data_IF_951741295652
#
_entry.id   IF_951741295652
#
_cell.length_a   1.000
_cell.length_b   1.000
_cell.length_c   1.000
_cell.angle_alpha   90.00
_cell.angle_beta   90.00
_cell.angle_gamma   90.00
#
_symmetry.space_group_name_H-M   'P 1'
#
loop_
_entity.id
_entity.type
_entity.pdbx_description
1 polymer ?
#
# COMPACT_ATOMS: atom_id res chain seq x y z
N UNK A 1 8.47 -2.08 3.01
CA UNK A 1 8.50 -3.31 3.10
C UNK A 1 9.78 -3.68 2.34
N UNK A 2 10.78 -4.54 3.23
CA UNK A 2 11.75 -5.25 3.04
C UNK A 2 11.98 -5.65 1.78
N UNK A 3 12.47 -4.93 0.40
CA UNK A 3 12.71 -5.26 -0.56
C UNK A 3 13.74 -6.45 -0.89
N UNK A 4 14.69 -6.50 -0.05
CA UNK A 4 16.36 -7.46 0.30
C UNK A 4 15.61 -8.74 0.52
N UNK A 5 14.90 -8.87 1.73
CA UNK A 5 14.67 -10.22 1.82
C UNK A 5 13.57 -10.22 1.06
N UNK A 6 12.55 -9.73 0.70
CA UNK A 6 11.82 -10.35 -0.39
C UNK A 6 12.34 -10.77 -1.55
N UNK A 7 13.34 -10.17 -2.39
CA UNK A 7 14.31 -10.68 -3.41
C UNK A 7 15.10 -12.03 -3.02
N UNK A 8 15.23 -12.37 -2.07
CA UNK A 8 15.57 -13.46 -1.51
C UNK A 8 14.86 -14.56 -1.38
N UNK A 9 13.11 -14.47 -1.08
CA UNK A 9 12.05 -15.40 -0.96
C UNK A 9 12.05 -15.42 -2.38
N UNK A 10 11.94 -14.57 -3.49
CA UNK A 10 11.53 -15.28 -4.53
C UNK A 10 12.98 -15.75 -5.54
N UNK A 11 14.08 -15.30 -4.70
CA UNK A 11 15.08 -16.38 -5.37
C UNK A 11 14.93 -17.77 -4.89
N UNK A 12 14.67 -17.57 -3.51
CA UNK A 12 14.55 -19.56 -2.84
C UNK A 12 13.32 -19.85 -3.77
N UNK A 13 11.76 -19.28 -3.91
CA UNK A 13 10.50 -19.70 -4.91
C UNK A 13 11.49 -20.31 -6.01
N UNK A 14 12.10 -19.55 -6.50
CA UNK A 14 12.50 -20.13 -8.52
C UNK A 14 13.38 -21.64 -7.96
N UNK A 15 13.88 -21.56 -7.02
CA UNK A 15 14.88 -22.63 -6.62
C UNK A 15 14.38 -23.65 -6.05
N UNK A 16 13.14 -23.49 -5.50
CA UNK A 16 12.48 -24.53 -4.68
C UNK A 16 10.99 -24.98 -5.90
N UNK A 17 11.23 -24.59 -7.15
CA UNK A 17 9.72 -24.40 -7.89
C UNK A 17 9.29 -25.91 -8.34
N UNK A 18 10.11 -26.65 -8.60
CA UNK A 18 10.41 -27.90 -9.09
C UNK A 18 9.65 -29.26 -8.31
N UNK A 19 10.36 -28.65 -7.05
CA UNK A 19 10.16 -29.37 -5.26
C UNK A 19 8.55 -29.19 -4.62
N UNK A 20 8.35 -27.77 -5.06
CA UNK A 20 6.71 -27.61 -4.55
C UNK A 20 5.92 -27.83 -5.39
N UNK A 21 6.53 -29.12 -6.91
CA UNK A 21 5.43 -29.10 -7.90
C UNK A 21 5.60 -30.55 -8.11
N UNK A 22 6.32 -31.45 -7.49
CA UNK A 22 6.68 -32.53 -7.84
C UNK A 22 5.28 -33.73 -7.76
N UNK A 23 5.37 -34.55 -7.46
CA UNK A 23 4.53 -35.92 -7.73
C UNK A 23 4.43 -35.98 -5.69
N UNK A 24 5.12 -35.62 -5.19
CA UNK A 24 5.14 -35.37 -3.71
C UNK A 24 4.15 -34.21 -3.29
N UNK A 25 4.19 -32.64 -3.84
CA UNK A 25 3.74 -31.90 -3.74
C UNK A 25 2.44 -31.68 -4.57
N UNK A 26 1.85 -30.56 -4.50
CA UNK A 26 1.08 -30.06 -5.66
C UNK A 26 0.55 -28.67 -5.56
N UNK A 27 1.88 -27.48 -5.27
CA UNK A 27 1.02 -26.40 -4.98
C UNK A 27 0.66 -25.96 -6.39
N UNK A 28 0.43 -26.06 -7.69
CA UNK A 28 -0.08 -25.80 -8.68
C UNK A 28 -1.63 -25.87 -8.42
N UNK A 29 -2.20 -26.64 -7.70
CA UNK A 29 -3.52 -27.35 -7.34
C UNK A 29 -4.36 -25.60 -6.92
N UNK A 30 -3.59 -24.56 -6.46
CA UNK A 30 -3.95 -23.33 -5.92
C UNK A 30 -4.82 -22.55 -7.26
N UNK A 31 -3.84 -22.65 -8.41
CA UNK A 31 -4.72 -22.48 -10.05
C UNK A 31 -5.88 -23.54 -10.23
N UNK A 32 -5.71 -24.52 -10.08
CA UNK A 32 -6.85 -26.05 -10.42
C UNK A 32 -7.90 -25.57 -9.66
N UNK A 33 -8.22 -25.29 -8.11
CA UNK A 33 -9.15 -24.89 -7.17
C UNK A 33 -10.12 -23.84 -7.60
N UNK A 34 -9.49 -22.83 -7.70
CA UNK A 34 -9.93 -21.27 -8.66
C UNK A 34 -10.35 -21.83 -9.52
N UNK A 35 -10.29 -22.44 -10.35
CA UNK A 35 -10.44 -22.59 -11.79
C UNK A 35 -11.97 -23.23 -11.86
N UNK A 36 -11.79 -24.50 -10.77
CA UNK A 36 -13.23 -25.41 -10.69
C UNK A 36 -13.94 -24.90 -10.01
N UNK A 37 -13.95 -24.21 -8.73
CA UNK A 37 -14.48 -23.52 -7.68
C UNK A 37 -15.86 -22.25 -8.04
N UNK A 38 -14.93 -21.39 -9.28
CA UNK A 38 -15.42 -20.85 -9.42
C UNK A 38 -16.99 -21.04 -10.58
N UNK A 39 -16.12 -21.93 -11.34
CA UNK A 39 -17.47 -22.51 -12.46
C UNK A 39 -18.61 -23.25 -11.82
N UNK A 40 -18.05 -24.07 -10.61
CA UNK A 40 -19.26 -25.10 -10.11
C UNK A 40 -19.73 -24.29 -9.10
N UNK A 41 -19.12 -23.12 -8.19
CA UNK A 41 -20.65 -22.63 -7.99
C UNK A 41 -21.65 -22.30 -8.63
N UNK A 42 -21.20 -21.86 -9.76
CA UNK A 42 -21.98 -20.54 -10.89
C UNK A 42 -23.20 -21.65 -10.82
N UNK A 43 -22.64 -23.13 -10.89
CA UNK A 43 -23.68 -23.91 -11.99
C UNK A 43 -24.77 -24.34 -10.60
N UNK A 44 -23.89 -24.40 -9.23
CA UNK A 44 -24.67 -24.58 -7.99
C UNK A 44 -25.45 -23.61 -7.37
N UNK A 45 -25.32 -22.70 -7.82
CA UNK A 45 -26.19 -21.44 -7.42
C UNK A 45 -27.68 -21.54 -8.41
N UNK A 46 -27.60 -22.02 -9.11
CA UNK A 46 -28.79 -22.11 -10.06
C UNK A 46 -29.60 -23.04 -9.49
N UNK A 47 -29.03 -24.08 -8.95
CA UNK A 47 -29.78 -25.45 -8.54
C UNK A 47 -30.66 -25.39 -6.93
N UNK A 48 -31.62 -25.95 -6.65
CA UNK A 48 -32.45 -25.81 -5.34
C UNK A 48 -32.45 -27.13 -4.24
N UNK A 49 -32.72 -27.16 -3.45
CA UNK A 49 -32.44 -28.14 -2.52
C UNK A 49 -31.87 -29.23 -2.59
N UNK A 50 -31.51 -30.52 -2.69
CA UNK A 50 -31.05 -31.62 -2.78
C UNK A 50 -29.90 -31.29 -4.16
N UNK A 51 -30.38 -30.91 -5.22
CA UNK A 51 -29.13 -30.29 -6.44
C UNK A 51 -28.24 -29.93 -5.81
N UNK A 52 -28.99 -28.68 -5.05
CA UNK A 52 -27.75 -27.96 -4.76
C UNK A 52 -26.60 -28.19 -3.68
N UNK A 53 -27.18 -29.48 -2.88
CA UNK A 53 -26.42 -29.77 -1.80
C UNK A 53 -25.69 -31.07 -2.38
N UNK A 54 -25.82 -31.77 -3.18
CA UNK A 54 -24.97 -32.94 -3.85
C UNK A 54 -24.53 -31.84 -4.49
N UNK A 55 -24.47 -30.59 -5.24
CA UNK A 55 -23.33 -30.19 -5.83
C UNK A 55 -22.31 -29.10 -4.81
N UNK A 56 -22.71 -29.25 -4.23
CA UNK A 56 -22.00 -28.37 -2.59
C UNK A 56 -20.99 -29.39 -2.16
N UNK A 57 -21.38 -30.85 -2.22
CA UNK A 57 -20.78 -32.14 -2.06
C UNK A 57 -19.20 -32.18 -2.67
N UNK A 58 -19.68 -32.08 -3.71
CA UNK A 58 -18.50 -32.07 -5.22
C UNK A 58 -17.54 -31.06 -5.13
N UNK A 59 -18.09 -29.41 -4.50
CA UNK A 59 -17.10 -28.26 -4.69
C UNK A 59 -16.20 -28.42 -3.26
N UNK A 60 -16.40 -29.23 -2.24
CA UNK A 60 -16.14 -29.82 -1.03
C UNK A 60 -14.72 -30.36 -1.60
N UNK A 61 -15.07 -31.15 -2.07
CA UNK A 61 -13.68 -32.05 -2.93
C UNK A 61 -12.58 -31.58 -3.39
N UNK A 62 -12.73 -29.96 -4.13
CA UNK A 62 -12.44 -29.67 -4.89
C UNK A 62 -11.35 -28.56 -3.69
N UNK A 63 -11.69 -27.78 -2.83
CA UNK A 63 -11.57 -26.92 -2.17
C UNK A 63 -11.16 -27.06 -0.65
N UNK A 64 -10.88 -28.67 -0.01
CA UNK A 64 -11.06 -28.93 1.20
C UNK A 64 -9.70 -29.02 1.97
N UNK A 65 -8.52 -28.46 0.64
CA UNK A 65 -7.22 -28.38 1.31
C UNK A 65 -6.72 -26.80 1.23
N UNK A 66 -7.77 -26.31 0.72
CA UNK A 66 -7.10 -25.04 0.63
C UNK A 66 -8.15 -24.51 2.91
N UNK A 67 -9.56 -24.72 2.14
CA UNK A 67 -10.95 -24.33 3.21
C UNK A 67 -10.44 -24.76 4.19
N UNK A 68 -10.77 -26.11 3.94
CA UNK A 68 -11.27 -27.13 5.48
C UNK A 68 -9.69 -27.38 5.52
N UNK A 69 -10.09 -28.33 6.98
CA UNK A 69 -8.41 -29.09 7.80
C UNK A 69 -8.95 -29.40 8.99
N UNK A 70 -8.27 -29.34 9.71
CA UNK A 70 -8.69 -29.54 11.63
C UNK A 70 -10.37 -28.78 11.72
N UNK A 71 -10.68 -27.47 10.99
CA UNK A 71 -12.02 -26.84 11.22
C UNK A 71 -12.30 -27.62 9.70
N UNK A 72 -13.82 -27.24 9.77
CA UNK A 72 -14.46 -27.73 8.27
C UNK A 72 -15.16 -26.85 7.97
N UNK A 73 -14.66 -25.23 7.75
CA UNK A 73 -15.90 -24.50 7.48
C UNK A 73 -16.70 -24.73 6.45
N UNK A 74 -16.35 -25.24 5.06
CA UNK A 74 -17.26 -25.37 4.19
C UNK A 74 -17.74 -26.30 4.07
N UNK A 75 -17.15 -27.92 4.64
CA UNK A 75 -18.12 -28.96 5.08
C UNK A 75 -18.70 -28.50 6.18
N UNK A 76 -18.87 -27.94 6.65
CA UNK A 76 -20.11 -27.21 7.91
C UNK A 76 -21.02 -26.38 7.42
N UNK A 77 -20.91 -25.82 6.23
CA UNK A 77 -22.06 -25.16 5.41
C UNK A 77 -22.69 -26.35 4.41
N UNK A 78 -22.12 -27.87 4.09
CA UNK A 78 -22.51 -28.34 3.28
C UNK A 78 -23.55 -29.27 4.50
N UNK A 79 -22.90 -29.56 5.50
CA UNK A 79 -23.80 -30.53 6.44
C UNK A 79 -25.23 -29.31 6.69
N UNK A 80 -24.80 -28.22 7.33
CA UNK A 80 -25.99 -27.12 7.71
C UNK A 80 -27.05 -27.56 6.14
N UNK A 81 -26.67 -27.61 4.99
CA UNK A 81 -27.44 -26.99 4.35
C UNK A 81 -28.29 -28.62 3.74
N UNK A 82 -27.80 -29.92 4.04
CA UNK A 82 -28.18 -31.27 3.90
C UNK A 82 -29.00 -31.47 5.39
N UNK A 83 -29.10 -31.23 6.23
CA UNK A 83 -29.60 -31.36 7.09
C UNK A 83 -31.12 -31.37 7.58
N UNK A 84 -32.03 -32.30 8.07
CA UNK A 84 -33.62 -32.01 7.83
C UNK A 84 -34.30 -31.85 6.69
N UNK A 85 -33.52 -32.91 5.59
CA UNK A 85 -34.37 -33.00 4.48
C UNK A 85 -34.22 -31.51 3.51
N UNK A 86 -32.73 -31.17 3.88
CA UNK A 86 -32.80 -30.03 2.81
C UNK A 86 -33.34 -28.96 3.17
N UNK A 87 -33.34 -28.82 4.36
CA UNK A 87 -34.56 -27.20 4.92
C UNK A 87 -33.55 -25.79 5.03
N UNK A 88 -32.54 -25.78 5.09
CA UNK A 88 -31.95 -24.40 5.25
C UNK A 88 -30.67 -24.61 3.68
N UNK A 89 -30.96 -25.26 2.81
CA UNK A 89 -30.33 -25.65 1.66
C UNK A 89 -30.83 -24.37 0.68
N UNK A 90 -31.46 -23.37 1.01
CA UNK A 90 -31.49 -21.96 0.49
C UNK A 90 -31.15 -20.91 1.27
N UNK A 91 -31.21 -21.05 2.61
CA UNK A 91 -30.28 -20.19 3.59
C UNK A 91 -28.69 -20.25 3.20
N UNK A 92 -28.59 -21.45 3.47
CA UNK A 92 -26.64 -21.18 3.14
C UNK A 92 -26.29 -21.14 1.27
N UNK A 93 -27.51 -21.24 0.09
CA UNK A 93 -27.47 -20.61 -0.60
C UNK A 93 -27.36 -18.87 -0.60
N UNK A 94 -28.26 -18.53 -0.06
CA UNK A 94 -28.13 -17.55 0.28
C UNK A 94 -26.81 -16.70 0.74
N UNK A 95 -26.06 -17.09 1.65
CA UNK A 95 -24.81 -16.45 2.10
C UNK A 95 -24.57 -16.45 0.97
N UNK A 96 -24.04 -17.44 0.02
CA UNK A 96 -23.11 -17.51 -1.02
C UNK A 96 -23.55 -16.16 -1.90
N UNK A 97 -24.98 -16.14 -1.92
CA UNK A 97 -24.99 -15.37 -3.41
C UNK A 97 -24.96 -13.55 -2.98
N UNK A 98 -25.37 -13.67 -1.48
CA UNK A 98 -24.78 -12.07 -0.98
C UNK A 98 -23.53 -11.98 -0.55
N UNK A 99 -22.36 -12.95 -0.66
CA UNK A 99 -21.43 -12.76 -0.62
C UNK A 99 -20.63 -12.26 -1.78
N UNK A 100 -21.05 -13.12 -2.58
CA UNK A 100 -20.47 -12.79 -4.45
C UNK A 100 -20.94 -11.84 -4.86
N UNK A 101 -21.87 -10.88 -4.45
CA UNK A 101 -22.35 -9.55 -5.04
C UNK A 101 -21.22 -8.78 -5.22
N UNK A 102 -21.11 -8.11 -6.30
CA UNK A 102 -20.09 -7.03 -6.86
C UNK A 102 -20.24 -6.16 -5.57
N UNK A 103 -19.27 -5.43 -5.36
CA UNK A 103 -19.08 -4.47 -4.51
C UNK A 103 -18.27 -3.37 -4.99
N UNK A 104 -17.89 -3.33 -6.16
CA UNK A 104 -17.54 -2.16 -7.22
C UNK A 104 -16.07 -2.09 -6.07
N UNK A 105 -15.30 -2.69 -5.93
CA UNK A 105 -13.60 -2.50 -5.42
C UNK A 105 -13.64 -1.76 -4.61
N UNK A 106 -15.11 -1.54 -3.63
CA UNK A 106 -14.94 -1.44 -2.04
C UNK A 106 -14.51 -2.15 -0.99
N UNK A 107 -13.63 -1.60 -0.55
CA UNK A 107 -13.04 -2.81 0.93
C UNK A 107 -13.71 -2.63 2.05
N UNK A 108 -14.86 -1.39 1.83
CA UNK A 108 -15.97 -1.44 3.13
C UNK A 108 -16.72 -2.31 2.98
N UNK A 109 -17.67 -1.88 1.98
CA UNK A 109 -18.63 -2.89 1.09
C UNK A 109 -18.16 -4.20 1.61
N UNK A 110 -16.89 -5.01 0.84
CA UNK A 110 -16.52 -6.06 1.02
C UNK A 110 -16.28 -6.52 2.58
N UNK A 111 -16.11 -6.01 3.32
CA UNK A 111 -15.95 -6.03 4.97
C UNK A 111 -17.50 -6.34 5.44
N UNK A 112 -18.29 -5.64 5.49
CA UNK A 112 -19.94 -5.60 5.32
C UNK A 112 -20.04 -6.91 5.15
N UNK A 113 -20.13 -7.49 3.93
CA UNK A 113 -20.38 -8.76 3.15
C UNK A 113 -19.94 -9.86 3.76
N UNK A 114 -18.44 -9.97 4.36
CA UNK A 114 -17.57 -10.73 5.14
C UNK A 114 -18.81 -10.80 6.24
N UNK A 115 -18.40 -9.98 7.49
CA UNK A 115 -19.06 -9.35 8.42
C UNK A 115 -20.66 -10.26 8.71
N UNK A 116 -21.41 -10.02 7.69
CA UNK A 116 -22.59 -10.40 7.58
C UNK A 116 -22.42 -11.83 6.94
N UNK A 117 -21.82 -12.77 6.20
CA UNK A 117 -21.56 -13.94 6.40
C UNK A 117 -21.30 -14.57 7.51
N UNK A 118 -19.96 -13.71 8.35
CA UNK A 118 -19.73 -14.61 9.71
C UNK A 118 -21.32 -14.52 10.29
N UNK A 119 -21.58 -13.41 10.83
CA UNK A 119 -22.89 -13.39 11.48
C UNK A 119 -23.86 -14.42 11.21
N UNK A 120 -24.31 -14.38 9.56
CA UNK A 120 -25.44 -15.47 9.46
C UNK A 120 -25.41 -17.08 9.81
N UNK A 121 -24.40 -17.12 9.00
CA UNK A 121 -23.66 -18.91 9.18
C UNK A 121 -23.03 -19.39 10.44
N UNK A 122 -22.62 -18.30 11.84
CA UNK A 122 -22.87 -18.36 13.03
C UNK A 122 -24.22 -19.09 13.76
N UNK A 123 -25.38 -18.36 13.22
CA UNK A 123 -26.85 -18.44 13.74
C UNK A 123 -27.11 -19.68 13.04
N UNK A 124 -26.53 -20.29 11.96
CA UNK A 124 -27.33 -21.41 11.27
C UNK A 124 -26.36 -22.54 11.46
N UNK A 125 -25.18 -22.37 11.95
CA UNK A 125 -24.48 -23.04 12.82
C UNK A 125 -24.87 -23.56 14.49
N UNK A 126 -25.08 -22.53 14.97
CA UNK A 126 -25.70 -22.53 16.36
C UNK A 126 -27.17 -23.18 16.07
N UNK A 127 -27.92 -22.72 15.39
CA UNK A 127 -29.22 -23.94 15.18
C UNK A 127 -29.33 -24.91 14.65
N UNK A 128 -28.47 -25.66 14.01
CA UNK A 128 -28.09 -26.96 13.48
C UNK A 128 -27.28 -27.78 14.34
N UNK A 129 -26.10 -27.24 14.15
CA UNK A 129 -24.93 -27.85 14.84
C UNK A 129 -23.83 -27.13 16.19
N UNK A 130 -24.72 -26.99 17.22
CA UNK A 130 -24.40 -25.92 18.65
C UNK A 130 -23.12 -26.55 19.06
N UNK A 131 -23.04 -27.83 18.84
CA UNK A 131 -21.69 -28.48 19.64
C UNK A 131 -20.55 -28.58 18.49
N UNK A 132 -20.79 -28.38 17.26
CA UNK A 132 -19.75 -28.57 15.97
C UNK A 132 -19.33 -27.08 15.71
N UNK A 133 -18.10 -26.63 16.69
CA UNK A 133 -16.87 -25.40 16.40
C UNK A 133 -16.72 -25.12 15.19
N UNK A 134 -16.04 -26.77 14.81
CA UNK A 134 -15.31 -27.14 13.67
C UNK A 134 -15.83 -26.40 12.48
N UNK A 135 -17.09 -26.43 12.66
CA UNK A 135 -18.31 -25.46 11.17
C UNK A 135 -18.02 -24.15 11.32
N UNK A 136 -17.53 -23.46 12.61
CA UNK A 136 -17.46 -22.24 12.67
C UNK A 136 -16.71 -21.37 11.50
N UNK A 137 -17.29 -20.46 10.63
CA UNK A 137 -16.66 -19.74 9.52
C UNK A 137 -15.79 -18.59 10.39
N UNK A 138 -14.67 -18.12 9.57
CA UNK A 138 -13.87 -17.43 10.34
C UNK A 138 -13.39 -16.28 8.66
N UNK A 139 -12.70 -14.99 9.15
CA UNK A 139 -11.81 -14.21 7.89
C UNK A 139 -11.37 -14.49 6.77
N UNK A 140 -10.79 -16.59 7.51
CA UNK A 140 -9.65 -17.08 6.47
C UNK A 140 -10.75 -17.74 5.90
N UNK A 141 -11.95 -18.46 6.43
CA UNK A 141 -12.76 -19.07 5.15
C UNK A 141 -13.69 -18.19 4.31
N UNK A 142 -13.79 -17.30 4.66
CA UNK A 142 -14.88 -16.07 3.60
C UNK A 142 -14.20 -15.80 2.79
N UNK A 143 -12.93 -15.14 2.87
CA UNK A 143 -11.06 -14.89 2.48
C UNK A 143 -11.03 -15.77 1.04
N UNK A 144 -11.54 -17.09 1.65
CA UNK A 144 -11.04 -18.20 0.58
C UNK A 144 -12.35 -18.12 -0.29
N UNK A 145 -13.13 -18.24 0.27
CA UNK A 145 -14.50 -18.45 -0.54
C UNK A 145 -14.51 -17.26 -1.82
N UNK A 146 -14.20 -16.04 -1.51
CA UNK A 146 -14.32 -14.66 -3.22
C UNK A 146 -12.97 -14.97 -3.40
N UNK A 147 -11.57 -15.06 -2.84
CA UNK A 147 -10.46 -15.79 -3.54
C UNK A 147 -10.62 -16.76 -4.77
N UNK A 148 -11.53 -17.57 -4.45
CA UNK A 148 -11.40 -18.94 -5.07
C UNK A 148 -12.80 -18.56 -6.48
N UNK A 149 -13.34 -17.44 -6.45
CA UNK A 149 -14.94 -16.94 -6.66
C UNK A 149 -14.03 -16.19 -7.99
N UNK A 150 -13.22 -15.30 -7.52
CA UNK A 150 -12.84 -13.98 -8.51
C UNK A 150 -11.38 -14.07 -7.37
N UNK A 151 -10.38 -14.55 -8.33
CA UNK A 151 -8.81 -14.13 -7.99
C UNK A 151 -8.41 -13.08 -8.39
N UNK A 152 -8.75 -12.63 -9.05
CA UNK A 152 -8.37 -11.27 -9.76
C UNK A 152 -8.69 -9.95 -8.52
N UNK A 153 -9.82 -10.09 -8.36
CA UNK A 153 -9.96 -9.04 -7.11
C UNK A 153 -10.08 -8.55 -5.68
N UNK A 154 -9.27 -10.79 -5.56
CA UNK A 154 -9.74 -11.05 -3.79
C UNK A 154 -7.86 -11.14 -3.44
N UNK A 155 -7.62 -11.32 -2.02
CA UNK A 155 -6.89 -12.08 -1.74
C UNK A 155 -7.18 -12.97 -0.78
N UNK A 156 -6.62 -14.43 -1.02
CA UNK A 156 -6.50 -15.18 0.05
C UNK A 156 -5.73 -15.29 1.57
N UNK A 157 -6.63 -15.16 2.61
CA UNK A 157 -5.80 -14.77 3.81
C UNK A 157 -5.58 -16.06 4.81
N UNK A 158 -4.28 -16.46 5.03
CA UNK A 158 -3.71 -17.45 5.82
C UNK A 158 -3.55 -17.18 7.11
N UNK A 159 -3.90 -16.58 8.23
CA UNK A 159 -3.95 -16.00 9.55
C UNK A 159 -1.65 -16.60 9.95
N UNK A 160 -0.83 -17.49 10.07
CA UNK A 160 0.03 -18.04 10.46
C UNK A 160 0.77 -17.32 9.55
N UNK A 161 0.73 -17.54 7.60
CA UNK A 161 1.55 -17.30 7.11
C UNK A 161 1.50 -16.31 6.51
N UNK A 162 0.82 -15.54 6.39
CA UNK A 162 0.73 -14.03 6.42
C UNK A 162 1.39 -12.95 7.67
N UNK A 163 1.64 -14.00 8.78
CA UNK A 163 1.82 -13.02 10.10
C UNK A 163 3.75 -13.63 9.68
N UNK A 164 3.71 -14.47 9.38
CA UNK A 164 5.50 -15.17 9.26
C UNK A 164 5.83 -14.35 8.35
N UNK A 165 5.12 -14.36 6.92
CA UNK A 165 5.65 -13.29 5.57
C UNK A 165 5.98 -12.37 6.08
N UNK A 166 4.93 -11.62 6.67
CA UNK A 166 5.04 -10.17 7.13
C UNK A 166 6.19 -9.83 7.93
N UNK A 167 6.75 -10.82 9.19
CA UNK A 167 7.62 -10.43 9.88
C UNK A 167 8.98 -10.74 9.07
N UNK A 168 8.84 -11.88 7.76
CA UNK A 168 10.67 -11.71 6.74
C UNK A 168 10.72 -10.82 6.19
N UNK A 169 9.21 -10.01 5.48
CA UNK A 169 9.49 -8.68 4.86
C UNK A 169 9.44 -7.34 5.61
N UNK A 170 9.64 -7.60 6.69
CA UNK A 170 9.13 -6.04 7.92
C UNK A 170 8.67 -5.84 7.43
N UNK A 171 7.24 -5.83 7.27
CA UNK A 171 5.87 -5.58 6.93
C UNK A 171 4.97 -5.31 8.54
N UNK A 172 5.16 -3.79 9.28
CA UNK A 172 4.35 -3.53 10.46
C UNK A 172 2.91 -3.38 10.60
N UNK A 173 2.37 -3.35 9.35
CA UNK A 173 0.71 -3.50 8.80
C UNK A 173 0.35 -4.42 10.24
N UNK A 174 -1.26 -3.69 10.93
CA UNK A 174 -1.93 -4.64 11.61
C UNK A 174 -3.14 -4.95 10.93
N UNK A 175 -3.48 -5.62 10.59
CA UNK A 175 -5.10 -6.30 9.71
C UNK A 175 -5.34 -7.16 10.63
N UNK A 176 -5.22 -7.33 12.01
CA UNK A 176 -6.17 -7.84 12.83
C UNK A 176 -5.76 -9.59 13.38
N UNK A 177 -6.77 -10.07 13.21
CA UNK A 177 -6.98 -11.83 13.65
C UNK A 177 -8.00 -12.28 13.75
N UNK A 178 -8.61 -13.69 13.49
CA UNK A 178 -9.51 -14.57 13.77
C UNK A 178 -10.75 -13.56 13.09
N UNK A 179 -11.62 -13.40 13.76
CA UNK A 179 -13.42 -12.76 12.70
C UNK A 179 -12.73 -11.88 12.28
N UNK A 180 -11.77 -10.72 12.72
CA UNK A 180 -11.76 -9.52 12.39
C UNK A 180 -10.52 -9.38 11.54
N UNK A 181 -10.44 -8.54 10.25
CA UNK A 181 -9.31 -8.60 9.21
C UNK A 181 -9.71 -6.88 8.86
N UNK A 182 -8.63 -6.56 8.80
CA UNK A 182 -8.60 -5.17 7.98
C UNK A 182 -8.14 -5.44 6.80
N UNK A 183 -8.77 -5.73 6.02
CA UNK A 183 -8.87 -5.87 4.53
C UNK A 183 -8.06 -4.94 3.69
N UNK A 184 -7.60 -3.19 3.84
CA UNK A 184 -7.23 -2.25 3.60
C UNK A 184 -5.87 -2.47 3.68
N UNK A 185 -5.20 -3.23 5.03
CA UNK A 185 -4.21 -3.08 5.30
C UNK A 185 -3.56 -4.36 4.89
N UNK A 186 -3.94 -5.21 4.93
CA UNK A 186 -3.57 -7.11 4.96
C UNK A 186 -3.60 -6.90 2.92
N UNK A 187 -4.44 -6.00 2.30
CA UNK A 187 -4.33 -5.88 0.94
C UNK A 187 -3.41 -5.14 0.14
N UNK A 188 -3.15 -3.80 1.41
CA UNK A 188 -1.23 -3.28 0.88
C UNK A 188 -0.42 -3.78 0.71
N UNK A 189 -0.51 -4.78 1.75
CA UNK A 189 0.79 -6.06 1.93
C UNK A 189 0.59 -6.97 0.94
N UNK A 190 -0.38 -6.99 0.38
CA UNK A 190 -0.64 -7.99 -0.99
C UNK A 190 -0.10 -6.82 -2.21
N UNK A 191 -0.49 -5.78 -2.13
CA UNK A 191 -0.31 -5.23 -3.31
C UNK A 191 1.12 -4.77 -3.58
N UNK A 192 1.79 -4.33 -2.40
CA UNK A 192 3.35 -4.41 -2.90
C UNK A 192 4.17 -5.71 -2.44
N UNK A 193 3.57 -6.80 -2.38
CA UNK A 193 4.14 -8.25 -3.11
C UNK A 193 4.27 -8.13 -4.61
N UNK A 194 2.74 -7.80 -4.70
CA UNK A 194 2.61 -7.45 -6.28
C UNK A 194 3.48 -6.96 -7.15
N UNK A 195 3.50 -5.70 -6.62
CA UNK A 195 4.07 -4.51 -7.49
C UNK A 195 5.94 -5.34 -7.46
N UNK A 196 5.97 -5.92 -6.66
CA UNK A 196 7.63 -6.67 -6.07
C UNK A 196 7.85 -7.40 -7.23
N UNK A 197 6.71 -8.35 -7.73
CA UNK A 197 6.84 -9.92 -8.56
C UNK A 197 6.78 -9.06 -10.10
N UNK A 198 6.06 -8.35 -10.20
CA UNK A 198 5.63 -7.78 -11.40
C UNK A 198 7.34 -7.03 -12.01
N UNK A 199 8.20 -6.61 -11.21
CA UNK A 199 9.69 -6.27 -11.54
C UNK A 199 10.85 -7.28 -11.05
N UNK A 200 10.25 -8.57 -11.22
CA UNK A 200 11.05 -9.92 -10.85
C UNK A 200 11.04 -10.69 -12.39
N UNK A 201 11.54 -10.57 -13.57
CA UNK A 201 11.22 -11.26 -15.04
C UNK A 201 11.53 -12.76 -14.63
N UNK A 202 12.48 -13.36 -13.88
CA UNK A 202 12.43 -14.65 -13.53
C UNK A 202 11.74 -15.41 -12.80
N UNK A 203 11.35 -14.31 -12.39
CA UNK A 203 9.80 -14.97 -11.47
C UNK A 203 8.77 -14.93 -11.90
N UNK A 204 8.35 -14.39 -12.88
CA UNK A 204 7.10 -14.45 -13.61
C UNK A 204 7.44 -15.23 -14.91
N UNK A 205 8.99 -15.37 -15.35
CA UNK A 205 9.11 -16.93 -15.93
C UNK A 205 8.92 -17.87 -15.69
N UNK A 206 8.98 -18.39 -14.52
CA UNK A 206 8.49 -19.42 -13.56
C UNK A 206 7.26 -19.86 -13.49
N UNK A 207 6.38 -18.86 -12.80
CA UNK A 207 5.25 -19.11 -12.94
C UNK A 207 4.65 -19.60 -14.02
N UNK A 208 5.26 -18.76 -15.21
CA UNK A 208 4.42 -18.71 -16.45
C UNK A 208 4.42 -20.60 -16.79
N UNK A 209 5.85 -21.17 -16.23
CA UNK A 209 6.39 -22.70 -16.71
C UNK A 209 5.43 -23.56 -16.02
N UNK A 210 4.63 -22.83 -14.78
CA UNK A 210 3.37 -23.72 -14.58
C UNK A 210 2.73 -24.40 -15.97
N UNK A 211 2.56 -23.71 -16.93
CA UNK A 211 1.59 -24.18 -18.09
C UNK A 211 2.06 -24.99 -19.11
N UNK A 212 3.52 -25.61 -18.63
CA UNK A 212 3.48 -26.36 -19.94
C UNK A 212 3.33 -28.06 -20.04
N UNK A 213 2.60 -28.16 -19.19
CA UNK A 213 2.05 -29.59 -19.09
C UNK A 213 2.89 -30.32 -18.18
N UNK A 214 4.07 -30.49 -17.50
CA UNK A 214 4.79 -30.87 -16.87
C UNK A 214 4.63 -31.57 -15.78
N UNK A 215 3.40 -30.57 -15.20
CA UNK A 215 3.22 -31.15 -13.49
C UNK A 215 1.71 -32.13 -13.90
N UNK A 216 1.58 -32.47 -12.78
CA UNK A 216 -0.01 -33.50 -12.16
C UNK A 216 -1.22 -32.22 -12.93
N UNK A 217 -1.16 -31.47 -12.39
CA UNK A 217 -2.61 -30.34 -12.78
C UNK A 217 -2.36 -29.98 -14.57
N UNK A 218 -3.20 -30.17 -15.11
CA UNK A 218 -3.62 -30.24 -16.35
C UNK A 218 -3.66 -28.16 -16.97
N UNK A 219 -2.89 -28.01 -17.46
CA UNK A 219 -2.63 -26.61 -17.62
C UNK A 219 -4.18 -26.01 -18.14
N UNK A 220 -4.43 -26.80 -19.28
CA UNK A 220 -6.58 -26.23 -19.48
C UNK A 220 -7.56 -26.61 -18.58
N UNK A 221 -6.86 -26.53 -17.04
CA UNK A 221 -8.30 -27.08 -15.69
C UNK A 221 -7.60 -25.97 -14.82
N UNK A 222 -6.65 -24.70 -15.47
CA UNK A 222 -5.90 -23.81 -14.18
C UNK A 222 -6.88 -22.92 -14.88
N UNK A 223 -6.74 -21.43 -13.72
CA UNK A 223 -7.07 -19.95 -14.05
C UNK A 223 -5.69 -19.55 -14.66
N UNK A 224 -5.78 -18.01 -15.19
CA UNK A 224 -4.82 -17.26 -15.91
C UNK A 224 -4.81 -16.54 -14.61
N UNK A 225 -3.96 -16.20 -13.63
CA UNK A 225 -3.65 -15.69 -12.94
C UNK A 225 -3.47 -14.39 -13.29
N UNK A 226 -4.28 -13.05 -14.30
CA UNK A 226 -3.37 -12.44 -14.79
C UNK A 226 -3.28 -10.85 -13.49
N UNK A 227 -3.75 -11.05 -12.40
CA UNK A 227 -2.87 -9.90 -11.35
C UNK A 227 -1.89 -10.25 -10.45
N UNK A 228 -2.09 -12.13 -10.86
CA UNK A 228 -0.92 -12.21 -9.55
C UNK A 228 -1.20 -12.32 -8.13
N UNK A 229 -2.48 -12.44 -8.20
CA UNK A 229 -2.55 -12.57 -6.59
C UNK A 229 -2.65 -14.16 -5.62
N UNK A 230 -3.34 -15.18 -6.92
CA UNK A 230 -2.65 -16.89 -6.45
C UNK A 230 -1.45 -17.03 -6.54
N UNK A 231 -0.43 -16.66 -7.07
CA UNK A 231 1.05 -16.12 -6.92
C UNK A 231 1.18 -15.46 -5.80
N UNK A 232 1.14 -14.49 -5.24
CA UNK A 232 1.37 -13.47 -4.61
C UNK A 232 0.71 -14.76 -3.32
N UNK A 233 -0.05 -15.31 -2.94
CA UNK A 233 -0.87 -16.50 -1.98
C UNK A 233 0.07 -17.51 -1.70
N UNK A 234 0.50 -18.03 -3.02
CA UNK A 234 1.43 -18.72 -3.65
C UNK A 234 2.94 -18.94 -2.74
N UNK A 235 3.53 -17.61 -3.13
CA UNK A 235 4.59 -17.13 -2.41
C UNK A 235 4.51 -16.94 -0.52
N UNK A 236 3.33 -16.46 -0.50
CA UNK A 236 3.20 -16.12 0.90
C UNK A 236 2.76 -17.63 1.92
N UNK A 237 2.34 -18.70 1.34
CA UNK A 237 1.97 -19.64 1.87
C UNK A 237 3.68 -20.34 1.56
N UNK A 238 4.09 -20.64 0.72
CA UNK A 238 5.21 -21.14 0.77
C UNK A 238 6.92 -21.27 1.29
N UNK A 239 6.37 -19.76 1.39
CA UNK A 239 7.87 -18.94 2.52
C UNK A 239 7.44 -19.60 3.93
N UNK A 240 6.52 -20.06 4.60
CA UNK A 240 6.29 -21.02 5.65
C UNK A 240 6.66 -22.21 5.83
N UNK A 241 5.79 -22.97 4.25
CA UNK A 241 5.74 -24.09 4.35
C UNK A 241 6.70 -24.98 3.60
N UNK A 242 7.20 -24.47 3.02
CA UNK A 242 8.78 -24.84 1.83
C UNK A 242 10.15 -24.28 2.68
N UNK A 243 10.21 -23.28 3.98
CA UNK A 243 10.99 -22.23 4.27
C UNK A 243 11.94 -21.46 3.27
N UNK A 244 10.63 -20.81 2.49
CA UNK A 244 11.81 -19.67 1.60
C UNK A 244 12.33 -18.64 2.34
N UNK A 245 12.30 -18.01 3.87
CA UNK A 245 12.71 -17.67 4.16
C UNK A 245 13.61 -18.00 5.17
N UNK A 246 14.39 -19.11 4.74
CA UNK A 246 15.82 -20.02 4.64
C UNK A 246 17.31 -18.67 4.58
N UNK A 247 17.87 -18.73 5.36
CA UNK A 247 19.05 -17.73 4.90
C UNK A 247 18.63 -16.09 5.36
N UNK A 248 17.41 -15.85 5.34
CA UNK A 248 17.20 -14.30 5.94
C UNK A 248 17.59 -14.35 7.18
N UNK A 249 17.62 -13.16 7.30
CA UNK A 249 17.90 -12.33 9.03
C UNK A 249 16.49 -11.63 9.14
N UNK A 250 15.55 -11.99 10.19
CA UNK A 250 14.43 -11.62 10.52
C UNK A 250 13.73 -11.60 11.98
N UNK A 251 13.60 -11.05 12.59
CA UNK A 251 12.54 -11.14 13.69
C UNK A 251 11.02 -11.06 13.69
N UNK A 252 10.69 -11.60 14.50
CA UNK A 252 8.98 -11.21 14.86
C UNK A 252 8.68 -10.16 15.28
N UNK A 253 7.53 -9.42 14.33
CA UNK A 253 7.39 -7.80 14.49
C UNK A 253 6.88 -7.71 16.11
N UNK A 254 7.00 -6.93 17.09
CA UNK A 254 6.35 -6.69 18.08
C UNK A 254 5.24 -5.98 17.99
N UNK A 255 4.70 -5.93 19.17
CA UNK A 255 3.67 -4.64 19.28
C UNK A 255 4.35 -3.47 19.28
N UNK A 256 5.57 -3.54 20.07
CA UNK A 256 6.58 -2.24 20.37
C UNK A 256 6.87 -1.79 19.25
N UNK A 257 7.35 -2.72 18.11
CA UNK A 257 8.16 -1.83 17.19
C UNK A 257 6.79 -2.03 16.22
N UNK A 258 5.86 -2.37 16.13
CA UNK A 258 4.80 -1.69 15.28
C UNK A 258 4.44 -0.18 15.58
N UNK A 259 4.25 0.19 17.00
CA UNK A 259 4.23 1.13 17.60
C UNK A 259 5.15 2.41 17.43
N UNK A 260 6.61 1.67 17.37
CA UNK A 260 7.65 2.07 17.30
C UNK A 260 7.65 3.11 15.23
N UNK A 261 7.44 2.30 14.67
CA UNK A 261 7.03 2.60 13.33
C UNK A 261 6.13 3.45 13.03
N UNK A 262 4.75 3.23 13.21
CA UNK A 262 4.02 3.97 13.29
C UNK A 262 3.96 5.81 13.19
N UNK A 263 4.11 5.48 14.76
CA UNK A 263 5.19 7.14 15.41
C UNK A 263 6.31 7.70 14.53
N UNK A 264 7.05 6.62 13.67
CA UNK A 264 7.84 7.41 13.07
C UNK A 264 7.59 7.67 11.73
N UNK A 265 6.23 6.98 11.17
CA UNK A 265 5.85 7.46 9.73
C UNK A 265 5.22 8.40 10.03
N UNK A 266 4.39 8.61 11.47
CA UNK A 266 3.34 9.88 11.48
C UNK A 266 4.12 11.13 11.38
N UNK A 267 6.23 11.06 11.97
CA UNK A 267 6.85 12.32 12.31
C UNK A 267 7.50 12.44 10.85
N UNK A 268 7.70 11.55 9.84
CA UNK A 268 7.96 11.03 8.81
C UNK A 268 7.23 12.46 7.51
N UNK A 269 6.13 12.02 7.76
CA UNK A 269 4.91 12.67 6.88
C UNK A 269 4.80 13.88 7.56
N UNK A 270 4.47 14.59 8.60
CA UNK A 270 4.42 15.56 9.05
C UNK A 270 5.94 16.18 8.55
N UNK A 271 7.28 15.79 8.71
CA UNK A 271 8.53 16.47 8.11
C UNK A 271 8.56 16.62 6.85
N UNK A 272 7.88 15.72 5.48
CA UNK A 272 7.82 15.77 4.70
C UNK A 272 7.35 16.80 4.10
N UNK A 273 5.77 16.77 4.60
CA UNK A 273 5.42 18.10 4.92
C UNK A 273 5.65 19.61 4.73
N UNK A 274 6.19 19.59 5.61
CA UNK A 274 6.93 21.02 6.30
C UNK A 274 8.21 21.35 4.96
N UNK A 275 8.56 20.09 4.87
CA UNK A 275 9.72 20.11 3.60
C UNK A 275 9.14 20.96 2.30
N UNK A 276 8.00 20.93 2.17
CA UNK A 276 7.36 20.80 0.69
C UNK A 276 6.64 22.44 0.95
N UNK A 277 6.32 22.50 2.26
CA UNK A 277 6.36 24.17 2.32
C UNK A 277 7.56 25.09 2.42
N UNK A 278 8.16 24.62 2.90
CA UNK A 278 9.60 25.34 3.07
C UNK A 278 10.08 25.26 1.35
N UNK A 279 9.98 23.97 0.80
CA UNK A 279 10.63 24.22 -0.40
C UNK A 279 9.98 25.22 -1.25
N UNK A 280 8.66 25.36 -1.19
CA UNK A 280 7.79 26.70 -2.07
C UNK A 280 7.94 27.99 -1.66
N UNK A 281 8.08 27.59 -0.03
CA UNK A 281 8.43 29.47 0.26
C UNK A 281 9.90 29.55 -0.43
N UNK A 282 10.90 29.07 -0.65
CA UNK A 282 11.94 28.64 -1.12
C UNK A 282 12.70 29.04 -2.87
N UNK A 283 11.33 28.76 -3.50
CA UNK A 283 11.29 29.15 -4.73
C UNK A 283 10.50 30.20 -4.60
N UNK A 284 9.61 30.78 -3.68
CA UNK A 284 8.97 32.03 -3.78
C UNK A 284 10.27 33.13 -3.92
N UNK A 285 10.85 32.85 -2.74
CA UNK A 285 11.91 33.84 -2.38
C UNK A 285 12.69 34.20 -3.47
N UNK A 286 13.54 33.12 -4.62
CA UNK A 286 13.73 32.88 -5.30
C UNK A 286 13.45 34.07 -6.74
N UNK A 287 11.92 33.58 -6.82
CA UNK A 287 10.93 34.34 -7.55
C UNK A 287 11.27 36.13 -7.20
N UNK A 288 10.86 36.44 -5.92
CA UNK A 288 11.59 37.76 -5.49
C UNK A 288 12.66 37.84 -5.92
N UNK A 289 14.07 37.39 -5.49
CA UNK A 289 15.47 37.57 -5.89
C UNK A 289 15.25 37.81 -7.70
N UNK A 290 14.98 37.19 -8.25
CA UNK A 290 14.79 37.15 -9.27
C UNK A 290 14.47 38.63 -10.26
N UNK A 291 13.30 38.68 -9.89
CA UNK A 291 12.28 40.34 -9.55
C UNK A 291 13.36 41.23 -9.31
N UNK A 292 13.37 41.87 -8.09
CA UNK A 292 14.18 42.41 -7.76
C UNK A 292 15.97 42.54 -8.56
N UNK A 293 16.10 41.53 -8.60
CA UNK A 293 17.51 41.78 -9.85
C UNK A 293 17.19 42.18 -10.82
N UNK A 294 16.42 41.71 -11.16
CA UNK A 294 15.73 42.43 -12.80
C UNK A 294 15.59 44.14 -12.78
N UNK A 295 15.47 44.52 -11.63
CA UNK A 295 15.20 46.22 -11.38
C UNK A 295 16.67 46.69 -11.15
N UNK A 296 16.90 46.00 -9.80
CA UNK A 296 17.72 46.97 -9.14
C UNK A 296 19.29 46.85 -10.38
N UNK A 297 19.21 46.77 -11.39
CA UNK A 297 20.75 47.51 -12.46
C UNK A 297 21.35 48.25 -12.16
N UNK A 298 23.14 48.13 -12.13
CA UNK A 298 23.50 48.97 -12.75
C UNK A 298 23.03 49.98 -13.82
N UNK A 299 23.04 51.77 -13.03
CA UNK A 299 22.28 52.94 -13.74
C UNK A 299 20.78 52.73 -13.48
N UNK A 300 20.21 52.39 -12.68
CA UNK A 300 18.90 52.15 -12.17
C UNK A 300 18.77 53.69 -11.29
N UNK A 301 18.25 54.72 -11.06
CA UNK A 301 17.86 55.54 -10.05
C UNK A 301 17.07 54.93 -8.76
N UNK A 302 17.77 55.19 -7.78
CA UNK A 302 17.00 54.76 -6.33
C UNK A 302 16.77 56.30 -5.37
N UNK A 303 16.21 55.98 -4.48
CA UNK A 303 15.80 57.43 -3.24
C UNK A 303 16.36 56.97 -1.95
N UNK A 304 17.57 57.23 -1.12
CA UNK A 304 17.31 56.80 -0.01
C UNK A 304 16.86 58.06 1.46
N UNK A 305 16.37 57.81 2.27
CA UNK A 305 16.04 58.82 3.29
C UNK A 305 16.94 60.13 3.55
N UNK A 306 18.52 59.53 3.95
CA UNK A 306 19.25 60.21 4.35
C UNK A 306 20.13 61.01 3.38
N UNK A 307 20.51 60.16 2.28
CA UNK A 307 21.29 60.89 1.28
C UNK A 307 21.12 60.90 -0.22
N UNK A 308 19.61 60.96 -0.22
CA UNK A 308 18.87 61.71 -1.56
C UNK A 308 18.62 60.56 -2.46
N UNK A 309 18.63 61.24 -3.94
CA UNK A 309 19.14 60.69 -4.78
C UNK A 309 20.16 60.20 -5.40
N UNK A 310 20.45 58.80 -5.90
CA UNK A 310 21.26 57.77 -5.95
C UNK A 310 20.85 57.16 -7.66
N UNK A 311 22.49 56.50 -7.66
CA UNK A 311 22.38 55.79 -8.95
C UNK A 311 22.87 54.77 -8.57
N UNK A 312 22.32 52.88 -8.85
CA UNK A 312 22.88 51.90 -8.74
C UNK A 312 24.49 51.73 -9.41
N UNK A 313 25.59 51.60 -8.98
CA UNK A 313 27.02 50.72 -9.55
C UNK A 313 26.85 49.58 -9.53
N UNK A 314 26.73 48.82 -8.23
CA UNK A 314 26.75 47.49 -8.65
C UNK A 314 25.78 46.88 -8.02
N UNK A 315 25.17 45.88 -8.18
CA UNK A 315 24.48 44.84 -7.38
C UNK A 315 24.83 43.29 -7.70
N UNK A 316 25.27 42.79 -6.90
CA UNK A 316 25.75 41.06 -6.89
C UNK A 316 25.04 40.29 -5.69
N UNK A 317 23.76 40.68 -5.69
CA UNK A 317 22.53 40.08 -4.70
C UNK A 317 22.91 39.27 -3.77
N UNK A 318 24.50 40.03 -2.52
CA UNK A 318 24.42 40.33 -1.50
C UNK A 318 24.38 41.70 -1.18
N UNK A 319 25.38 42.61 -1.65
CA UNK A 319 25.31 44.29 -1.55
C UNK A 319 24.68 44.57 -2.94
N UNK A 320 24.12 45.89 -2.40
CA UNK A 320 23.85 47.19 -3.48
C UNK A 320 24.66 48.23 -3.17
N UNK A 321 25.19 48.28 -4.24
CA UNK A 321 26.70 49.74 -4.16
C UNK A 321 25.68 50.82 -4.82
N UNK A 322 25.24 52.34 -4.35
CA UNK A 322 25.00 53.25 -5.08
C UNK A 322 25.24 54.42 -4.58
N UNK A 323 25.54 55.22 -5.79
CA UNK A 323 26.68 56.57 -5.67
C UNK A 323 25.08 57.95 -5.53
N UNK A 324 25.28 58.36 -4.38
CA UNK A 324 24.53 59.52 -4.19
C UNK A 324 25.22 61.07 -4.79
N UNK A 325 24.43 61.46 -5.56
CA UNK A 325 24.14 62.95 -5.90
C UNK A 325 25.26 64.08 -5.37
N UNK A 326 25.40 63.51 -3.81
CA UNK A 326 25.33 64.99 -2.71
C UNK A 326 26.53 63.92 -2.11
N UNK A 327 27.48 62.88 -2.71
CA UNK A 327 28.27 61.91 -1.61
C UNK A 327 29.53 61.92 -2.18
N UNK A 328 30.93 62.06 -1.62
CA UNK A 328 32.06 61.76 -2.52
C UNK A 328 32.78 60.43 -2.90
N UNK A 329 31.93 59.53 -1.93
CA UNK A 329 31.98 58.12 -2.06
C UNK A 329 30.93 57.23 -2.26
N UNK A 330 31.10 56.07 -3.13
CA UNK A 330 29.43 55.06 -2.98
C UNK A 330 29.15 54.42 -1.78
N UNK A 331 27.86 54.45 -1.47
CA UNK A 331 27.18 53.36 0.15
C UNK A 331 27.02 52.37 -0.42
N UNK A 332 27.56 50.95 0.66
CA UNK A 332 27.14 50.01 0.20
C UNK A 332 26.14 49.51 1.16
N UNK A 333 25.26 48.82 0.60
CA UNK A 333 23.75 48.69 1.46
C UNK A 333 23.64 46.93 1.14
N UNK A 334 23.04 46.46 2.68
CA UNK A 334 22.46 44.58 1.60
C UNK A 334 21.40 44.71 1.46
N UNK A 335 21.60 43.59 0.32
CA UNK A 335 20.70 43.41 -0.64
C UNK A 335 19.28 43.22 -0.22
N UNK A 336 19.24 42.33 0.91
CA UNK A 336 17.50 41.85 1.67
C UNK A 336 17.02 43.25 2.56
N UNK A 337 17.63 43.50 3.16
CA UNK A 337 17.57 44.55 4.20
C UNK A 337 17.10 46.02 3.61
N UNK A 338 17.52 45.84 1.72
CA UNK A 338 17.26 46.94 1.00
C UNK A 338 15.81 47.36 1.16
N UNK A 339 15.57 45.75 0.53
CA UNK A 339 14.02 45.46 -0.17
C UNK A 339 13.24 45.45 0.99
N UNK A 340 13.46 44.90 1.89
CA UNK A 340 12.68 44.20 3.09
C UNK A 340 12.26 45.55 4.00
N UNK A 341 12.97 46.46 4.17
CA UNK A 341 12.91 47.63 5.51
C UNK A 341 12.83 48.74 4.13
N UNK A 342 12.78 48.93 2.77
CA UNK A 342 12.80 49.93 1.97
C UNK A 342 13.64 50.71 2.11
N UNK A 343 14.84 51.00 2.54
CA UNK A 343 15.91 51.79 2.48
C UNK A 343 16.09 52.51 1.33
N UNK A 344 15.66 51.59 0.46
CA UNK A 344 16.25 52.25 -1.04
C UNK A 344 14.29 52.18 -1.67
N UNK A 345 13.97 53.17 -2.13
CA UNK A 345 12.84 53.69 -2.87
C UNK A 345 13.58 53.80 -4.54
N UNK A 346 12.68 53.10 -5.15
CA UNK A 346 12.80 52.21 -5.95
C UNK A 346 11.30 52.33 -7.21
N UNK A 347 11.09 52.27 -8.65
CA UNK A 347 10.12 52.35 -9.08
C UNK A 347 9.84 50.59 -9.85
N UNK A 348 8.88 50.13 -8.98
CA UNK A 348 8.32 48.47 -9.03
C UNK A 348 6.98 48.41 -9.82
N UNK A 349 6.70 47.62 -10.05
CA UNK A 349 5.10 47.26 -11.00
C UNK A 349 4.45 46.22 -10.39
N UNK A 350 4.83 45.56 -8.74
CA UNK A 350 4.30 44.65 -8.30
C UNK A 350 3.34 45.16 -7.59
N UNK A 351 2.35 45.02 -7.28
CA UNK A 351 0.93 45.28 -6.53
C UNK A 351 1.35 44.97 -4.58
N UNK A 352 0.28 45.71 -4.25
CA UNK A 352 1.04 45.88 -2.75
C UNK A 352 0.85 44.88 -1.88
N UNK A 353 -0.18 43.41 -2.43
CA UNK A 353 0.34 42.29 -2.00
C UNK A 353 1.12 42.01 -2.05
N UNK A 354 1.30 41.39 -3.73
CA UNK A 354 2.70 40.26 -3.59
C UNK A 354 4.46 41.48 -3.36
N UNK A 355 4.42 42.87 -2.93
CA UNK A 355 5.45 43.31 -2.75
C UNK A 355 5.38 42.94 -1.11
N UNK A 356 4.48 42.98 -0.21
CA UNK A 356 4.19 43.36 0.90
C UNK A 356 4.75 41.33 1.25
N UNK A 357 4.25 40.47 0.43
CA UNK A 357 4.72 38.93 0.41
C UNK A 357 6.28 38.73 0.46
N UNK A 358 6.74 39.74 -0.80
CA UNK A 358 8.31 39.58 -1.42
C UNK A 358 9.22 39.87 -0.27
N UNK A 359 8.82 41.37 0.18
CA UNK A 359 9.12 42.46 1.48
C UNK A 359 9.66 41.26 2.64
N UNK A 360 8.66 40.32 2.93
CA UNK A 360 8.39 39.98 4.02
C UNK A 360 9.26 38.39 3.75
N UNK A 361 9.45 37.95 2.75
CA UNK A 361 10.53 36.67 2.47
C UNK A 361 11.92 37.28 2.87
N UNK A 362 12.27 38.70 2.04
CA UNK A 362 13.31 38.99 1.91
C UNK A 362 13.79 39.10 3.72
N UNK A 363 13.21 39.66 4.46
CA UNK A 363 13.34 39.58 5.78
C UNK A 363 13.46 38.57 6.53
N UNK A 364 12.78 37.42 6.12
CA UNK A 364 13.12 36.31 6.39
C UNK A 364 13.96 35.06 5.96
N UNK A 365 14.97 35.92 4.90
CA UNK A 365 15.58 34.91 3.84
C UNK A 365 16.78 34.00 4.42
N UNK A 366 17.43 34.23 5.18
CA UNK A 366 18.51 33.49 6.13
C UNK A 366 17.68 32.19 6.70
N UNK A 367 16.68 32.37 6.94
CA UNK A 367 15.43 31.30 8.09
C UNK A 367 15.26 30.09 6.70
N UNK A 368 14.49 30.90 5.53
CA UNK A 368 13.72 30.17 4.29
C UNK A 368 15.55 29.26 4.10
N UNK A 369 16.48 30.33 3.70
CA UNK A 369 17.21 29.15 3.15
C UNK A 369 17.73 28.05 4.04
N UNK A 370 17.81 28.41 5.37
CA UNK A 370 18.38 27.21 6.30
C UNK A 370 17.17 26.43 6.77
N UNK A 371 15.80 26.50 6.67
CA UNK A 371 14.77 26.04 6.74
C UNK A 371 14.83 24.17 6.13
N UNK A 372 15.28 24.92 4.57
CA UNK A 372 14.99 23.22 3.53
C UNK A 372 16.64 22.69 3.79
N UNK A 373 17.96 22.97 4.27
CA UNK A 373 18.66 22.26 4.34
C UNK A 373 18.77 21.12 6.05
N UNK A 374 18.04 21.74 7.14
CA UNK A 374 17.93 21.47 7.91
C UNK A 374 16.78 20.34 8.51
N UNK A 375 15.93 20.47 7.11
CA UNK A 375 14.47 19.43 7.30
C UNK A 375 15.05 18.32 5.99
N UNK A 376 15.67 18.45 5.26
CA UNK A 376 16.37 17.45 4.55
C UNK A 376 17.44 16.60 5.12
N UNK A 377 17.99 17.37 6.09
CA UNK A 377 18.80 16.62 6.78
C UNK A 377 17.73 15.49 7.87
N UNK A 378 16.94 16.16 8.71
CA UNK A 378 16.02 15.65 9.45
C UNK A 378 15.58 14.30 8.49
N UNK A 379 15.09 14.58 7.30
CA UNK A 379 14.07 13.32 6.65
C UNK A 379 15.29 12.54 6.49
N UNK A 380 16.71 12.45 6.13
CA UNK A 380 17.75 11.38 5.94
C UNK A 380 16.88 10.55 7.32
N UNK A 381 16.86 11.16 8.64
CA UNK A 381 16.47 9.99 9.51
C UNK A 381 15.64 9.12 9.09
N UNK A 382 14.62 9.45 8.66
CA UNK A 382 13.36 8.56 8.08
C UNK A 382 13.77 8.23 7.10
N UNK A 383 14.67 8.08 6.02
CA UNK A 383 15.00 7.53 4.59
C UNK A 383 14.16 5.89 4.42
N UNK A 384 14.36 5.12 5.37
CA UNK A 384 13.79 3.75 5.49
C UNK A 384 12.22 3.40 5.75
N UNK A 385 11.79 4.46 5.72
CA UNK A 385 10.42 4.66 6.17
C UNK A 385 9.50 5.02 4.79
N UNK A 386 10.38 5.88 3.80
CA UNK A 386 9.92 7.44 3.11
C UNK A 386 9.86 6.90 2.08
N UNK A 387 10.83 5.57 1.87
CA UNK A 387 11.22 4.90 0.23
C UNK A 387 10.18 3.84 0.74
#
# INVERSE_FOLDING_TARGET
MNTKNLKQIFANYIDHFEEMNDTEHDENFKWYAAFHFRRQMDEALQLNGKDFVLSLEKIRDVVKVLIDGRMQPFGGLVAIAKKDNCELADEVKKLFVDLFKDDGDDLEKREEKIAFFLQESEKLRLKKFPKYYSYKQTARSVSGYLFLYDPDNHYMYKAMQAKLFADCIEFYGDWGSGDQIDLKEYYRMCDELVSEIEKCPELLTTDQSRFDGRFRVDPDEMVLDSKHHILAYDIIYCTSVYGLFKGLTFKPITIKDKNLYQERLARAQVLLESYDRANRRLNELKQAEQHYNAILVPGTQVRHSMYGIGTIVENNSAKIIVSFENGDEPKIFDYYFSIADGHLKFADSLDEKTEERYRTLCKHHTAVYEAVGQLQKELEEYRDIIE
#
